data_IF_459500852114
#
_entry.id   IF_459500852114
#
_cell.length_a   1.000
_cell.length_b   1.000
_cell.length_c   1.000
_cell.angle_alpha   90.00
_cell.angle_beta   90.00
_cell.angle_gamma   90.00
#
_symmetry.space_group_name_H-M   'P 1'
#
loop_
_entity.id
_entity.type
_entity.pdbx_description
1 polymer ?
#
# COMPACT_ATOMS: atom_id res chain seq x y z
N UNK A 1 95.42 27.27 -33.30
CA UNK A 1 95.84 27.64 -32.31
C UNK A 1 95.46 29.40 -31.33
N UNK A 2 94.18 29.77 -30.38
CA UNK A 2 94.83 29.21 -29.03
C UNK A 2 96.37 30.38 -28.95
N UNK A 3 95.56 31.49 -27.43
CA UNK A 3 94.84 31.56 -26.14
C UNK A 3 95.30 33.31 -25.43
N UNK A 4 94.81 33.96 -25.26
CA UNK A 4 93.32 34.43 -24.40
C UNK A 4 93.25 36.03 -24.61
N UNK A 5 92.20 36.72 -24.59
CA UNK A 5 91.38 36.78 -23.77
C UNK A 5 90.13 38.35 -23.87
N UNK A 6 88.93 38.17 -23.41
CA UNK A 6 88.31 38.65 -21.75
C UNK A 6 88.45 39.73 -21.91
N UNK A 7 86.96 40.40 -22.04
CA UNK A 7 86.79 41.47 -21.06
C UNK A 7 85.07 41.55 -20.70
N UNK A 8 85.22 41.88 -19.87
CA UNK A 8 83.63 41.37 -18.82
C UNK A 8 82.17 41.62 -19.45
N UNK A 9 81.01 41.81 -19.47
CA UNK A 9 79.75 42.08 -19.24
C UNK A 9 78.89 42.13 -18.52
N UNK A 10 78.48 43.26 -17.83
CA UNK A 10 77.89 43.52 -16.70
C UNK A 10 76.51 43.10 -16.52
N UNK A 11 75.92 42.14 -15.13
CA UNK A 11 75.05 41.79 -14.82
C UNK A 11 74.07 42.69 -14.54
N UNK A 12 72.94 43.30 -15.75
CA UNK A 12 71.73 43.98 -15.46
C UNK A 12 70.40 43.26 -14.46
N UNK A 13 70.21 43.56 -13.62
CA UNK A 13 69.30 43.36 -13.09
C UNK A 13 67.79 43.91 -13.12
N UNK A 14 66.95 42.85 -14.13
CA UNK A 14 65.47 43.27 -14.49
C UNK A 14 64.71 42.75 -13.47
N UNK A 15 63.86 43.75 -12.58
CA UNK A 15 63.24 43.62 -11.57
C UNK A 15 61.51 43.26 -12.31
N UNK A 16 61.66 42.21 -12.47
CA UNK A 16 59.79 41.80 -12.66
C UNK A 16 58.82 41.82 -11.58
N UNK A 17 58.04 42.91 -11.52
CA UNK A 17 56.84 42.84 -10.30
C UNK A 17 55.27 41.96 -11.16
N UNK A 18 55.49 40.61 -10.62
CA UNK A 18 54.36 39.69 -10.72
C UNK A 18 53.05 40.29 -9.88
N UNK A 19 52.36 40.28 -10.61
CA UNK A 19 50.42 41.21 -10.53
C UNK A 19 50.31 39.69 -10.40
N UNK A 20 49.54 39.54 -8.76
CA UNK A 20 49.01 38.28 -8.82
C UNK A 20 47.40 38.48 -8.86
N UNK A 21 46.86 38.00 -9.52
CA UNK A 21 45.53 38.08 -9.73
C UNK A 21 44.88 36.94 -8.95
N UNK A 22 44.09 37.52 -7.25
CA UNK A 22 43.46 37.17 -6.44
C UNK A 22 42.18 36.45 -7.03
N UNK A 23 42.08 35.97 -7.77
CA UNK A 23 40.10 35.12 -7.92
C UNK A 23 39.94 35.04 -6.98
N UNK A 24 38.55 35.29 -6.52
CA UNK A 24 38.03 35.01 -4.79
C UNK A 24 37.22 33.61 -5.18
N UNK A 25 37.60 32.29 -4.54
CA UNK A 25 37.17 30.86 -4.92
C UNK A 25 35.69 31.10 -4.51
N UNK A 26 34.90 30.47 -5.62
CA UNK A 26 33.63 30.59 -5.49
C UNK A 26 33.08 29.05 -4.56
N UNK A 27 33.55 29.22 -3.14
CA UNK A 27 32.96 27.68 -2.69
C UNK A 27 31.83 27.73 -2.81
N UNK A 28 31.23 26.66 -3.84
CA UNK A 28 29.92 26.20 -4.19
C UNK A 28 29.63 25.84 -2.96
N UNK A 29 29.05 26.05 -1.95
CA UNK A 29 28.05 25.11 -0.98
C UNK A 29 27.06 24.43 -1.52
N UNK A 30 27.82 22.96 -1.11
CA UNK A 30 27.01 21.64 -1.71
C UNK A 30 25.98 22.06 -0.33
N UNK A 31 24.79 22.11 -1.11
CA UNK A 31 23.50 22.28 -0.54
C UNK A 31 23.43 20.77 0.25
N UNK A 32 23.37 20.85 1.73
CA UNK A 32 23.03 19.85 2.47
C UNK A 32 21.92 19.05 1.82
N UNK A 33 21.79 17.63 1.24
CA UNK A 33 20.63 16.93 1.37
C UNK A 33 20.02 17.36 2.23
N UNK A 34 18.17 17.81 1.60
CA UNK A 34 17.49 17.59 2.77
C UNK A 34 17.11 16.71 3.38
N UNK A 35 17.43 16.38 4.84
CA UNK A 35 17.47 14.66 5.64
C UNK A 35 15.90 14.42 4.78
N UNK A 36 15.94 13.60 4.10
CA UNK A 36 14.50 13.02 3.84
C UNK A 36 13.38 12.74 5.18
N UNK A 37 12.36 12.61 4.96
CA UNK A 37 11.68 11.75 6.13
C UNK A 37 11.63 10.94 6.30
N UNK A 38 11.95 9.80 7.14
CA UNK A 38 11.37 8.31 6.75
C UNK A 38 10.15 7.87 6.77
N UNK A 39 9.52 7.05 6.18
CA UNK A 39 8.33 6.93 5.40
C UNK A 39 8.70 5.50 5.45
N UNK A 40 7.18 4.68 5.58
CA UNK A 40 6.68 2.86 5.17
C UNK A 40 6.21 2.89 4.88
N UNK A 41 5.80 1.86 4.09
CA UNK A 41 4.54 0.92 3.40
C UNK A 41 5.01 -0.29 3.53
N UNK A 42 3.66 -1.45 3.38
CA UNK A 42 3.64 -2.57 3.05
C UNK A 42 4.27 -2.71 1.79
N UNK A 43 4.61 -4.08 1.13
CA UNK A 43 4.98 -4.08 0.02
C UNK A 43 5.13 -5.70 -0.28
N UNK A 44 3.99 -6.31 -0.62
CA UNK A 44 4.02 -7.81 -1.47
C UNK A 44 5.19 -7.73 -2.52
N UNK A 45 5.67 -9.11 -2.25
CA UNK A 45 6.37 -9.75 -3.47
C UNK A 45 5.11 -10.82 -4.09
N UNK A 46 5.27 -10.28 -5.65
CA UNK A 46 4.67 -11.68 -6.31
C UNK A 46 5.83 -12.01 -7.10
N UNK A 47 5.16 -13.22 -7.74
CA UNK A 47 6.10 -14.24 -8.72
C UNK A 47 4.99 -13.17 -10.57
N UNK A 48 5.86 -13.06 -11.12
CA UNK A 48 5.27 -12.38 -12.16
C UNK A 48 5.04 -13.85 -13.69
N UNK A 49 5.66 -14.75 -13.65
CA UNK A 49 5.20 -15.93 -13.87
C UNK A 49 5.24 -17.28 -13.06
N UNK A 50 4.33 -18.38 -13.09
CA UNK A 50 4.46 -19.19 -12.02
C UNK A 50 3.94 -19.15 -10.78
N UNK A 51 4.53 -19.93 -9.60
CA UNK A 51 4.23 -19.91 -8.64
C UNK A 51 5.51 -19.63 -7.47
N UNK A 52 6.47 -19.60 -7.98
CA UNK A 52 8.13 -19.77 -7.60
C UNK A 52 8.10 -18.11 -6.98
N UNK A 53 8.08 -17.40 -5.96
CA UNK A 53 7.95 -16.17 -5.98
C UNK A 53 9.50 -15.61 -5.05
N UNK A 54 10.40 -14.91 -5.86
CA UNK A 54 11.71 -14.47 -5.52
C UNK A 54 12.03 -14.17 -4.07
N UNK A 55 13.54 -14.24 -3.54
CA UNK A 55 13.45 -13.43 -2.63
C UNK A 55 14.17 -12.35 -3.04
N UNK A 56 13.56 -11.01 -2.23
CA UNK A 56 14.09 -9.79 -2.40
C UNK A 56 14.69 -9.17 -1.52
N UNK A 57 16.02 -8.79 -1.91
CA UNK A 57 17.44 -8.11 -0.62
C UNK A 57 17.21 -6.83 -0.51
N UNK A 58 17.14 -5.61 0.27
CA UNK A 58 16.79 -4.40 0.65
C UNK A 58 17.68 -3.89 -0.96
N UNK A 59 19.06 -4.14 -0.98
CA UNK A 59 19.35 -3.36 -2.28
C UNK A 59 18.98 -3.89 -4.07
N UNK A 60 17.87 -4.72 -3.68
CA UNK A 60 17.28 -5.18 -4.97
C UNK A 60 16.02 -4.02 -5.30
N UNK A 61 15.72 -3.36 -4.19
CA UNK A 61 14.87 -2.56 -4.54
C UNK A 61 14.93 -1.26 -4.53
N UNK A 62 14.30 -0.44 -5.79
CA UNK A 62 14.39 0.62 -6.38
C UNK A 62 13.51 1.81 -6.23
N UNK A 63 13.15 2.29 -5.20
CA UNK A 63 12.25 3.31 -4.81
C UNK A 63 12.20 4.73 -5.67
N UNK A 64 11.24 5.51 -6.14
CA UNK A 64 11.31 6.89 -6.93
C UNK A 64 10.04 7.27 -6.59
N UNK A 65 10.03 8.71 -6.05
CA UNK A 65 9.19 9.43 -5.62
C UNK A 65 9.11 10.62 -6.79
N UNK A 66 7.98 10.51 -7.58
CA UNK A 66 8.20 11.53 -8.96
C UNK A 66 9.34 10.98 -10.03
N UNK A 67 10.28 11.77 -9.84
CA UNK A 67 11.46 11.40 -10.70
C UNK A 67 12.82 11.54 -10.40
N UNK A 68 12.90 11.49 -8.52
CA UNK A 68 13.69 11.04 -7.73
C UNK A 68 13.96 9.93 -7.32
N UNK A 69 15.10 9.34 -7.30
CA UNK A 69 15.39 8.03 -6.44
C UNK A 69 15.55 8.23 -4.87
N UNK A 70 14.43 7.75 -4.36
CA UNK A 70 14.98 7.76 -2.59
C UNK A 70 15.72 6.68 -2.17
N UNK A 71 16.08 7.10 -1.22
CA UNK A 71 17.23 5.62 -0.72
C UNK A 71 16.25 5.22 0.44
N UNK A 72 16.37 3.77 0.30
CA UNK A 72 15.77 2.68 0.72
C UNK A 72 16.78 2.91 2.36
N UNK A 73 16.32 2.56 3.38
CA UNK A 73 16.89 2.52 4.70
C UNK A 73 16.82 0.85 5.51
N UNK A 74 15.45 0.61 4.89
CA UNK A 74 15.22 -0.83 5.78
C UNK A 74 14.15 -1.62 4.96
N UNK A 75 13.87 -2.61 5.06
CA UNK A 75 13.25 -3.55 4.49
C UNK A 75 13.34 -5.35 5.25
N UNK A 76 12.08 -5.48 5.65
CA UNK A 76 12.06 -6.25 6.93
C UNK A 76 10.91 -7.27 6.54
N UNK A 77 10.83 -8.74 6.27
CA UNK A 77 9.87 -9.83 6.26
C UNK A 77 8.29 -9.52 7.58
N UNK A 78 7.60 -9.44 7.22
CA UNK A 78 6.77 -9.18 8.02
C UNK A 78 6.28 -10.87 8.32
N UNK A 79 6.74 -11.27 8.90
CA UNK A 79 7.19 -12.92 9.66
C UNK A 79 7.79 -12.62 10.66
N UNK A 80 7.93 -14.10 11.28
CA UNK A 80 9.00 -14.67 12.56
C UNK A 80 8.32 -13.49 13.62
N UNK A 81 9.21 -13.10 14.12
CA UNK A 81 9.45 -11.59 15.33
C UNK A 81 8.42 -10.31 14.48
N UNK A 82 8.24 -10.51 13.31
CA UNK A 82 7.13 -9.31 12.41
C UNK A 82 5.91 -9.44 12.21
N UNK A 83 5.26 -10.89 12.13
CA UNK A 83 4.68 -11.90 12.07
C UNK A 83 2.95 -11.73 12.53
N UNK A 84 3.30 -10.21 13.03
CA UNK A 84 1.84 -9.47 14.03
C UNK A 84 1.08 -8.92 12.77
N UNK A 85 -0.25 -9.38 12.67
CA UNK A 85 -1.43 -8.87 11.55
C UNK A 85 -2.79 -8.72 12.56
N UNK A 86 -3.19 -7.59 12.24
CA UNK A 86 -5.05 -7.58 12.71
C UNK A 86 -5.46 -7.78 11.31
N UNK A 87 -5.94 -8.66 11.17
CA UNK A 87 -7.22 -8.69 10.23
C UNK A 87 -8.41 -8.69 9.77
N UNK A 88 -9.33 -7.90 9.71
CA UNK A 88 -10.53 -7.58 9.59
C UNK A 88 -11.11 -7.87 8.66
N UNK A 89 -12.26 -8.81 8.68
CA UNK A 89 -13.41 -9.48 8.00
C UNK A 89 -14.73 -8.50 7.78
N UNK A 90 -14.31 -7.72 6.60
CA UNK A 90 -15.66 -7.07 6.69
C UNK A 90 -16.82 -7.76 5.50
N UNK A 91 -17.60 -7.90 5.73
CA UNK A 91 -18.44 -8.33 5.31
C UNK A 91 -20.20 -7.30 4.81
N UNK A 92 -20.38 -7.45 3.78
CA UNK A 92 -21.70 -6.29 3.20
C UNK A 92 -22.45 -6.97 3.87
N UNK A 93 -23.72 -6.16 4.66
CA UNK A 93 -25.13 -6.74 5.30
C UNK A 93 -26.03 -6.80 4.25
N UNK A 94 -25.70 -5.93 3.01
CA UNK A 94 -26.80 -5.83 1.89
C UNK A 94 -26.49 -6.99 1.19
N UNK A 95 -25.23 -7.69 1.31
CA UNK A 95 -24.89 -9.20 0.17
C UNK A 95 -26.06 -9.73 0.06
N UNK A 96 -26.42 -10.26 -1.27
CA UNK A 96 -27.54 -11.32 -1.08
C UNK A 96 -26.70 -12.97 -0.85
N UNK A 97 -27.66 -13.69 -0.47
CA UNK A 97 -28.03 -15.24 -0.35
C UNK A 97 -26.82 -15.95 -0.74
N UNK A 98 -25.92 -15.91 -2.23
CA UNK A 98 -24.74 -16.89 -2.76
C UNK A 98 -23.49 -16.27 -2.20
N UNK A 99 -23.39 -15.40 -1.03
CA UNK A 99 -21.85 -15.39 -0.28
C UNK A 99 -22.43 -15.96 0.92
N UNK A 100 -24.04 -16.44 1.38
CA UNK A 100 -23.90 -17.45 2.24
C UNK A 100 -23.59 -19.07 2.20
N UNK A 101 -23.46 -19.00 0.94
CA UNK A 101 -22.61 -20.84 0.69
C UNK A 101 -20.88 -20.29 0.52
N UNK A 102 -20.18 -19.34 0.28
CA UNK A 102 -19.18 -19.12 0.64
C UNK A 102 -18.49 -19.11 2.34
N UNK A 103 -19.30 -18.66 2.97
CA UNK A 103 -18.65 -18.55 4.59
C UNK A 103 -17.81 -19.86 4.96
N UNK A 104 -18.33 -20.96 4.38
CA UNK A 104 -17.34 -22.25 5.17
C UNK A 104 -15.85 -22.33 4.51
N UNK A 105 -15.23 -21.56 3.36
CA UNK A 105 -14.32 -20.97 2.47
C UNK A 105 -13.87 -20.08 3.60
N UNK A 106 -14.22 -18.62 3.88
CA UNK A 106 -14.45 -17.74 4.84
C UNK A 106 -13.19 -18.59 6.28
N UNK A 107 -14.69 -19.15 6.87
CA UNK A 107 -14.13 -19.88 7.88
C UNK A 107 -12.40 -20.62 8.03
N UNK A 108 -12.63 -21.80 6.51
CA UNK A 108 -11.60 -22.25 6.69
C UNK A 108 -10.11 -21.12 6.27
N UNK A 109 -10.14 -20.00 5.51
CA UNK A 109 -9.35 -19.18 5.76
C UNK A 109 -8.62 -18.69 7.13
N UNK A 110 -9.81 -18.55 8.21
CA UNK A 110 -10.30 -17.93 9.16
C UNK A 110 -9.17 -18.29 9.79
N UNK A 111 -9.47 -20.19 10.09
CA UNK A 111 -8.53 -21.00 10.93
C UNK A 111 -7.47 -21.80 10.29
N UNK A 112 -6.98 -21.08 9.40
CA UNK A 112 -5.65 -21.25 8.56
C UNK A 112 -4.53 -20.04 9.25
N UNK A 113 -5.13 -19.67 9.47
CA UNK A 113 -4.05 -18.15 9.78
C UNK A 113 -3.18 -18.19 10.73
N UNK A 114 -1.85 -17.93 10.39
CA UNK A 114 -0.51 -17.81 11.92
C UNK A 114 -1.63 -17.54 13.13
N UNK A 115 -1.09 -17.97 14.07
CA UNK A 115 -1.59 -17.87 15.62
C UNK A 115 -1.33 -16.75 16.00
N UNK A 116 -0.38 -15.96 14.97
CA UNK A 116 0.41 -14.16 15.38
C UNK A 116 -1.01 -13.24 14.75
N UNK A 117 -1.75 -13.84 13.89
CA UNK A 117 -2.75 -13.00 13.32
C UNK A 117 -4.06 -12.88 14.09
N UNK A 118 -4.17 -12.00 14.52
CA UNK A 118 -5.40 -11.65 15.57
C UNK A 118 -6.82 -10.80 14.25
N UNK A 119 -7.88 -11.86 14.69
CA UNK A 119 -8.96 -11.30 13.14
C UNK A 119 -10.55 -10.94 14.24
N UNK A 120 -10.75 -10.61 13.38
CA UNK A 120 -11.94 -9.59 13.78
C UNK A 120 -13.00 -9.76 12.76
N UNK A 121 -14.34 -9.57 13.01
CA UNK A 121 -15.42 -10.27 11.83
C UNK A 121 -16.47 -8.64 12.34
N UNK A 122 -16.98 -8.05 10.75
CA UNK A 122 -18.02 -7.00 11.14
C UNK A 122 -18.91 -7.20 9.98
N UNK A 123 -20.07 -5.95 10.36
CA UNK A 123 -21.06 -6.51 8.64
C UNK A 123 -21.32 -4.74 8.78
N UNK A 124 -20.95 -4.54 7.47
CA UNK A 124 -21.51 -2.93 6.62
C UNK A 124 -22.45 -3.06 7.14
N UNK A 125 -23.74 -1.71 7.97
CA UNK A 125 -24.68 -1.26 7.67
C UNK A 125 -24.89 -0.49 8.46
N UNK A 126 -26.04 0.78 7.46
CA UNK A 126 -26.10 2.11 7.74
C UNK A 126 -25.24 3.10 7.79
N UNK A 127 -24.01 2.79 7.05
CA UNK A 127 -22.55 3.20 7.02
C UNK A 127 -21.98 3.12 8.02
N UNK A 128 -21.65 2.12 9.10
CA UNK A 128 -21.29 2.49 10.13
C UNK A 128 -20.74 0.22 9.98
N UNK A 129 -20.38 -0.34 11.17
CA UNK A 129 -19.93 -1.42 11.11
C UNK A 129 -20.11 -2.25 12.27
N UNK A 130 -21.07 -2.91 11.93
CA UNK A 130 -21.95 -3.96 13.21
C UNK A 130 -20.89 -5.09 13.50
N UNK A 131 -19.75 -4.96 14.71
CA UNK A 131 -18.80 -5.85 14.90
C UNK A 131 -19.41 -7.04 15.50
N UNK A 132 -19.39 -8.05 15.03
CA UNK A 132 -19.78 -9.56 15.07
C UNK A 132 -18.91 -10.12 16.29
N UNK A 133 -17.67 -9.98 15.90
CA UNK A 133 -16.08 -9.86 16.99
C UNK A 133 -15.14 -9.82 16.82
N UNK A 134 -14.91 -8.39 18.19
CA UNK A 134 -13.44 -7.90 17.90
C UNK A 134 -12.10 -8.68 17.92
N UNK A 135 -11.21 -8.34 17.56
CA UNK A 135 -9.84 -8.83 17.12
C UNK A 135 -9.45 -9.91 18.04
N UNK A 136 -9.51 -11.11 17.99
CA UNK A 136 -8.82 -12.61 18.84
C UNK A 136 -7.85 -12.90 17.95
N UNK A 137 -7.07 -14.08 18.76
CA UNK A 137 -5.87 -15.11 18.41
C UNK A 137 -7.28 -16.15 18.43
N UNK A 138 -8.32 -16.48 18.62
CA UNK A 138 -9.40 -17.66 18.88
C UNK A 138 -9.78 -17.30 17.52
N UNK A 139 -8.90 -18.05 16.55
CA UNK A 139 -9.68 -17.97 15.47
C UNK A 139 -10.54 -18.56 15.49
N UNK A 140 -11.22 -19.80 15.78
CA UNK A 140 -12.47 -20.53 16.25
C UNK A 140 -13.45 -19.98 16.54
N UNK A 141 -13.25 -18.79 17.72
CA UNK A 141 -13.95 -17.69 17.98
C UNK A 141 -14.57 -16.74 16.76
N UNK A 142 -13.55 -16.55 16.27
CA UNK A 142 -13.88 -15.54 14.96
C UNK A 142 -14.60 -15.89 13.74
N UNK A 143 -14.10 -17.44 13.25
CA UNK A 143 -14.97 -18.27 12.23
C UNK A 143 -16.38 -18.51 13.08
N UNK A 144 -16.40 -18.77 14.39
CA UNK A 144 -18.17 -18.91 14.28
C UNK A 144 -19.00 -17.54 14.14
N UNK A 145 -17.91 -16.40 14.75
CA UNK A 145 -19.08 -15.03 14.31
C UNK A 145 -19.09 -15.01 13.46
N UNK A 146 -19.45 -15.61 11.88
CA UNK A 146 -19.79 -15.65 10.91
C UNK A 146 -21.04 -15.69 10.70
N UNK A 147 -21.73 -15.26 9.86
CA UNK A 147 -23.39 -15.27 10.06
C UNK A 147 -23.69 -15.10 8.56
N UNK A 148 -24.92 -15.35 7.97
CA UNK A 148 -25.35 -15.01 6.88
C UNK A 148 -25.50 -13.61 6.70
N UNK A 149 -25.46 -12.63 6.11
CA UNK A 149 -25.90 -11.13 5.56
C UNK A 149 -27.56 -11.14 5.37
N UNK A 150 -28.11 -9.95 6.13
CA UNK A 150 -29.55 -9.85 6.29
C UNK A 150 -29.67 -9.57 5.18
N UNK A 151 -29.52 -9.40 3.58
CA UNK A 151 -29.77 -9.56 2.40
C UNK A 151 -30.78 -8.19 2.39
N UNK A 152 -31.21 -7.51 2.97
CA UNK A 152 -31.80 -6.16 3.15
C UNK A 152 -31.37 -5.39 1.69
N UNK A 153 -32.16 -5.15 0.65
CA UNK A 153 -31.29 -4.14 0.02
C UNK A 153 -31.76 -2.57 0.00
N UNK A 154 -29.87 -1.90 0.16
CA UNK A 154 -29.38 -1.11 0.70
C UNK A 154 -29.26 -0.59 2.25
N UNK A 155 -29.07 -2.30 2.73
CA UNK A 155 -28.47 -2.16 4.31
C UNK A 155 -27.33 -1.80 4.54
N UNK A 156 -26.42 -1.80 3.63
CA UNK A 156 -25.12 -0.96 3.18
C UNK A 156 -25.46 0.02 2.08
N UNK A 157 -25.40 1.79 2.06
CA UNK A 157 -26.05 2.95 1.41
C UNK A 157 -24.97 3.23 0.52
N UNK A 158 -23.73 3.49 1.88
CA UNK A 158 -22.58 3.18 0.68
C UNK A 158 -21.30 2.03 1.26
N UNK A 159 -20.84 1.21 1.16
CA UNK A 159 -19.44 0.62 1.90
C UNK A 159 -18.32 1.10 2.27
N UNK A 160 -18.56 2.63 1.42
CA UNK A 160 -17.22 3.57 1.92
C UNK A 160 -17.67 4.19 2.94
N UNK A 161 -18.27 4.40 3.44
CA UNK A 161 -18.87 5.10 4.82
C UNK A 161 -18.70 3.96 5.66
N UNK A 162 -18.86 2.92 5.50
CA UNK A 162 -18.42 2.00 6.65
C UNK A 162 -17.67 1.61 7.08
N UNK A 163 -16.35 1.28 6.09
CA UNK A 163 -15.04 1.04 5.52
C UNK A 163 -14.68 2.66 6.52
N UNK A 164 -14.82 3.74 6.01
CA UNK A 164 -14.12 4.85 6.72
C UNK A 164 -14.59 4.78 8.88
N UNK A 165 -15.79 4.72 9.26
CA UNK A 165 -16.00 4.48 9.99
C UNK A 165 -15.45 3.30 10.65
N UNK A 166 -14.99 2.56 10.39
CA UNK A 166 -13.81 1.15 10.69
C UNK A 166 -12.34 1.51 10.58
N UNK A 167 -12.21 2.12 10.22
CA UNK A 167 -10.61 3.02 10.03
C UNK A 167 -10.59 3.73 11.19
N UNK A 168 -11.82 4.54 11.50
CA UNK A 168 -11.62 5.63 12.46
C UNK A 168 -11.68 4.83 14.21
N UNK A 169 -11.96 3.63 14.11
CA UNK A 169 -12.67 2.77 15.34
C UNK A 169 -11.58 1.88 15.22
N UNK A 170 -10.58 1.99 13.96
CA UNK A 170 -9.50 0.48 14.64
C UNK A 170 -8.14 0.98 15.94
N UNK A 171 -7.99 0.00 16.97
CA UNK A 171 -7.40 0.02 17.96
C UNK A 171 -6.01 0.89 17.34
N UNK A 172 -5.46 1.37 18.52
CA UNK A 172 -3.89 1.80 18.44
C UNK A 172 -2.66 0.44 18.45
N UNK A 173 -1.97 -0.12 18.05
CA UNK A 173 -1.46 -1.11 18.33
C UNK A 173 -0.03 -1.07 17.01
N UNK A 174 1.10 -1.83 17.07
CA UNK A 174 2.41 -1.95 16.64
C UNK A 174 2.19 -2.86 15.78
N UNK A 175 0.64 -3.92 15.29
CA UNK A 175 0.56 -4.78 14.48
C UNK A 175 0.44 -4.07 13.25
N UNK A 176 0.74 -5.04 11.94
CA UNK A 176 -0.05 -4.30 11.10
C UNK A 176 -1.54 -4.34 10.55
N UNK A 177 -2.23 -4.05 10.01
CA UNK A 177 -3.46 -3.78 9.79
C UNK A 177 -3.81 -4.10 8.61
N UNK A 178 -5.03 -5.08 8.05
CA UNK A 178 -5.48 -5.01 6.98
C UNK A 178 -7.02 -5.90 7.18
N UNK A 179 -7.67 -5.42 5.58
CA UNK A 179 -8.94 -5.57 5.74
C UNK A 179 -9.04 -6.50 4.19
N UNK A 180 -9.84 -7.73 4.68
CA UNK A 180 -10.63 -8.50 4.09
C UNK A 180 -12.05 -7.81 3.11
N UNK A 181 -12.54 -7.22 2.60
CA UNK A 181 -14.07 -6.83 2.35
C UNK A 181 -14.58 -7.07 1.45
N UNK A 182 -15.85 -7.78 1.34
CA UNK A 182 -16.92 -8.32 0.57
C UNK A 182 -17.75 -7.24 0.20
N UNK A 183 -18.20 -6.92 -0.89
CA UNK A 183 -19.45 -6.06 -0.85
C UNK A 183 -19.51 -6.30 -2.44
N UNK A 184 -20.42 -5.29 -2.73
CA UNK A 184 -21.18 -4.98 -4.40
C UNK A 184 -20.28 -4.03 -4.58
N UNK A 185 -20.18 -2.90 -4.01
CA UNK A 185 -19.05 -1.94 -4.44
C UNK A 185 -20.10 -0.65 -4.96
N UNK A 186 -20.70 -1.06 -4.83
CA UNK A 186 -21.74 0.27 -4.99
C UNK A 186 -22.26 1.26 -4.58
N UNK A 187 -21.57 2.15 -4.15
CA UNK A 187 -22.09 3.18 -3.67
C UNK A 187 -23.54 3.76 -4.25
N UNK A 188 -24.68 4.22 -3.33
CA UNK A 188 -25.98 4.22 -3.54
C UNK A 188 -25.96 6.32 -3.92
N UNK A 189 -25.12 6.77 -3.00
CA UNK A 189 -25.10 8.43 -2.74
C UNK A 189 -24.73 8.83 -4.03
N UNK A 190 -23.64 8.52 -5.03
CA UNK A 190 -22.78 8.58 -5.86
C UNK A 190 -23.15 7.93 -7.84
N UNK A 191 -23.74 8.58 -8.37
CA UNK A 191 -23.85 7.97 -9.61
C UNK A 191 -22.97 8.39 -10.67
N UNK A 192 -21.75 9.30 -10.77
CA UNK A 192 -20.63 9.49 -11.42
C UNK A 192 -19.82 8.56 -11.81
N UNK A 193 -18.29 9.01 -12.84
CA UNK A 193 -17.45 7.46 -13.07
C UNK A 193 -16.64 7.87 -11.85
N UNK A 194 -16.18 8.88 -11.16
CA UNK A 194 -15.23 9.26 -10.12
C UNK A 194 -15.92 9.64 -8.70
N UNK A 195 -15.99 8.37 -7.79
CA UNK A 195 -16.42 8.48 -6.50
C UNK A 195 -15.87 9.52 -5.55
N UNK A 196 -16.05 10.31 -4.68
CA UNK A 196 -15.46 10.73 -3.72
C UNK A 196 -15.48 10.12 -2.37
N UNK A 197 -16.41 9.50 -2.28
CA UNK A 197 -16.37 8.31 -1.08
C UNK A 197 -15.53 7.21 -1.20
N UNK A 198 -15.28 6.56 -1.91
CA UNK A 198 -14.18 5.91 -2.86
C UNK A 198 -12.48 6.41 -2.37
N UNK A 199 -12.46 7.52 -2.92
CA UNK A 199 -11.18 8.67 -3.24
C UNK A 199 -11.12 9.21 -1.11
N UNK A 200 -12.20 8.76 -0.50
CA UNK A 200 -11.96 9.71 1.02
C UNK A 200 -11.80 8.22 1.18
N UNK A 201 -12.19 7.14 1.22
CA UNK A 201 -11.93 5.41 1.69
C UNK A 201 -10.35 5.36 1.74
N UNK A 202 -9.96 5.77 -0.02
CA UNK A 202 -8.41 5.26 -0.06
C UNK A 202 -7.66 6.36 0.69
N UNK A 203 -7.75 7.61 0.89
CA UNK A 203 -6.86 8.54 1.92
C UNK A 203 -7.25 7.77 3.25
N UNK A 204 -8.39 7.58 3.99
CA UNK A 204 -8.29 6.94 5.38
C UNK A 204 -7.47 5.94 5.33
N UNK A 205 -7.43 5.27 4.20
CA UNK A 205 -6.50 3.69 4.57
C UNK A 205 -5.02 4.02 4.30
N UNK A 206 -4.91 4.29 3.39
CA UNK A 206 -3.10 4.84 3.17
C UNK A 206 -2.93 5.41 4.24
N UNK A 207 -3.63 6.73 4.83
CA UNK A 207 -3.34 7.22 6.45
C UNK A 207 -2.88 6.36 7.45
N UNK A 208 -3.75 5.12 7.84
CA UNK A 208 -3.48 4.20 8.40
C UNK A 208 -3.16 3.15 8.26
N UNK A 209 -2.42 2.97 7.38
CA UNK A 209 -1.26 2.18 6.86
C UNK A 209 -1.79 0.83 6.71
N UNK A 210 -3.11 0.77 6.39
CA UNK A 210 -4.25 -0.12 5.61
C UNK A 210 -3.96 -0.41 5.11
N UNK A 211 -3.86 -2.01 4.32
CA UNK A 211 -3.91 -2.57 3.20
C UNK A 211 -5.41 -2.86 2.70
N UNK A 212 -6.36 -3.02 1.47
CA UNK A 212 -7.80 -3.38 1.62
C UNK A 212 -7.80 -4.84 0.50
N UNK A 213 -8.10 -5.70 0.82
CA UNK A 213 -8.54 -6.39 -0.37
C UNK A 213 -9.94 -6.73 -0.56
N UNK A 214 -10.11 -6.73 -1.77
CA UNK A 214 -11.69 -7.13 -2.25
C UNK A 214 -12.14 -7.96 -2.76
N UNK A 215 -13.33 -8.61 -2.52
CA UNK A 215 -13.57 -9.96 -3.22
C UNK A 215 -15.40 -9.33 -3.84
N UNK A 216 -15.41 -9.36 -4.83
CA UNK A 216 -17.31 -8.97 -5.23
C UNK A 216 -18.10 -9.89 -4.78
N UNK A 217 -18.79 -9.60 -3.98
CA UNK A 217 -20.29 -10.47 -3.97
C UNK A 217 -21.41 -9.53 -3.98
N UNK A 218 -22.29 -10.24 -5.18
CA UNK A 218 -23.67 -9.17 -5.33
C UNK A 218 -24.45 -9.10 -4.15
N UNK A 219 -25.22 -7.44 -4.89
CA UNK A 219 -26.44 -6.60 -3.55
C UNK A 219 -27.17 -7.20 -3.57
N UNK A 220 -27.99 -7.43 -3.19
CA UNK A 220 -29.66 -8.03 -2.88
C UNK A 220 -30.62 -6.93 -3.44
N UNK A 221 -31.37 -7.27 -4.37
CA UNK A 221 -32.82 -6.80 -5.24
C UNK A 221 -32.02 -6.08 -6.30
N UNK A 222 -33.04 -5.21 -6.91
CA UNK A 222 -32.57 -4.96 -8.43
C UNK A 222 -31.77 -4.23 -8.68
N UNK A 223 -31.08 -3.85 -7.92
CA UNK A 223 -29.84 -3.19 -8.21
C UNK A 223 -28.51 -3.52 -8.45
N UNK A 224 -28.60 -4.99 -8.18
CA UNK A 224 -27.67 -6.04 -8.95
C UNK A 224 -28.21 -6.61 -10.17
N UNK A 225 -28.50 -5.68 -10.91
CA UNK A 225 -28.92 -6.05 -12.08
C UNK A 225 -28.50 -5.24 -13.09
N UNK A 226 -27.72 -4.19 -13.26
CA UNK A 226 -27.96 -3.14 -13.87
C UNK A 226 -25.99 -3.54 -14.27
N UNK A 227 -26.12 -4.17 -15.58
CA UNK A 227 -24.10 -4.12 -16.31
C UNK A 227 -23.74 -2.84 -16.13
N UNK A 228 -24.12 -2.04 -16.18
CA UNK A 228 -23.09 -0.41 -16.04
C UNK A 228 -22.98 -0.48 -14.21
N UNK A 229 -24.20 -0.32 -13.64
CA UNK A 229 -23.62 -0.32 -11.82
C UNK A 229 -22.69 -1.75 -12.04
N UNK A 230 -22.95 -2.43 -12.06
CA UNK A 230 -21.78 -3.63 -11.96
C UNK A 230 -20.56 -3.02 -12.08
N UNK A 231 -20.07 -2.79 -13.53
CA UNK A 231 -19.00 -2.32 -13.91
C UNK A 231 -18.41 -1.13 -12.91
N UNK A 232 -19.17 -0.19 -12.41
CA UNK A 232 -18.82 0.72 -11.57
C UNK A 232 -18.40 -0.06 -9.84
N UNK A 233 -19.28 -0.66 -9.33
CA UNK A 233 -18.82 -1.02 -8.33
C UNK A 233 -17.62 -2.22 -8.43
N UNK A 234 -17.47 -3.39 -9.34
CA UNK A 234 -15.76 -3.85 -9.53
C UNK A 234 -15.08 -2.98 -9.89
N UNK A 235 -15.03 -1.15 -10.54
CA UNK A 235 -13.83 -0.45 -10.53
C UNK A 235 -13.56 0.12 -9.42
N UNK A 236 -15.16 0.33 -8.49
CA UNK A 236 -14.45 0.77 -6.95
C UNK A 236 -13.70 0.24 -6.33
N UNK A 237 -13.89 -1.15 -6.11
CA UNK A 237 -13.40 -1.94 -5.57
C UNK A 237 -12.01 -2.55 -5.82
N UNK A 238 -11.44 -2.63 -7.41
CA UNK A 238 -10.55 -2.87 -7.87
C UNK A 238 -9.28 -1.18 -7.37
N UNK A 239 -10.22 0.29 -7.51
CA UNK A 239 -9.23 1.28 -6.97
C UNK A 239 -8.88 1.68 -5.43
N UNK A 240 -10.28 0.72 -4.86
CA UNK A 240 -9.64 0.69 -3.54
C UNK A 240 -8.51 -0.51 -3.14
N UNK A 241 -8.39 -1.33 -3.77
CA UNK A 241 -7.80 -2.10 -3.57
C UNK A 241 -5.81 -1.54 -4.08
N UNK A 242 -5.82 -1.75 -5.62
CA UNK A 242 -4.71 -1.13 -6.04
C UNK A 242 -4.39 0.21 -5.46
N UNK A 243 -5.12 0.95 -5.27
CA UNK A 243 -4.58 2.52 -4.15
C UNK A 243 -4.25 2.06 -2.86
N UNK A 244 -4.24 1.65 -2.30
CA UNK A 244 -3.76 0.96 -1.26
C UNK A 244 -2.86 -0.50 -0.93
N UNK A 245 -2.68 -0.61 -1.90
CA UNK A 245 -1.53 -2.13 -2.24
C UNK A 245 -2.46 -3.59 -1.82
N UNK A 246 -3.35 -3.79 -1.56
CA UNK A 246 -3.94 -5.08 -1.68
C UNK A 246 -3.92 -5.69 -3.34
N UNK A 247 -5.47 -6.22 -2.97
CA UNK A 247 -5.95 -6.90 -4.90
C UNK A 247 -7.15 -7.00 -4.94
N UNK A 248 -7.94 -7.22 -5.99
CA UNK A 248 -9.66 -7.10 -6.21
C UNK A 248 -9.61 -8.41 -7.34
N UNK A 249 -10.71 -9.48 -6.46
CA UNK A 249 -11.18 -10.64 -6.88
C UNK A 249 -12.72 -10.79 -7.58
N UNK A 250 -12.93 -10.85 -8.33
CA UNK A 250 -14.22 -11.07 -9.51
C UNK A 250 -14.11 -12.07 -10.08
N UNK A 251 -15.67 -12.57 -10.58
CA UNK A 251 -15.48 -13.69 -11.49
C UNK A 251 -16.51 -13.38 -12.51
N UNK A 252 -16.44 -12.10 -13.45
CA UNK A 252 -17.46 -11.86 -14.23
C UNK A 252 -18.09 -10.57 -13.49
N UNK A 253 -19.62 -10.64 -13.56
CA UNK A 253 -20.44 -9.51 -13.04
C UNK A 253 -21.25 -10.45 -11.68
N UNK A 254 -21.40 -11.40 -11.17
CA UNK A 254 -21.74 -12.38 -10.00
C UNK A 254 -20.90 -12.67 -9.22
N UNK A 255 -21.40 -12.56 -7.86
CA UNK A 255 -20.43 -13.74 -6.62
C UNK A 255 -19.80 -14.68 -7.38
N UNK A 256 -18.25 -14.75 -6.93
CA UNK A 256 -17.40 -16.39 -7.92
C UNK A 256 -18.30 -17.02 -7.10
N UNK A 257 -18.05 -18.35 -7.47
CA UNK A 257 -18.98 -19.99 -7.08
C UNK A 257 -17.95 -20.80 -5.96
N UNK A 258 -17.00 -19.93 -5.67
CA UNK A 258 -15.82 -20.49 -4.86
C UNK A 258 -15.14 -19.04 -4.45
N UNK A 259 -15.00 -18.81 -2.89
CA UNK A 259 -13.92 -18.31 -2.31
C UNK A 259 -12.56 -18.99 -2.04
N UNK A 260 -12.33 -19.82 -2.11
CA UNK A 260 -11.12 -20.73 -1.73
C UNK A 260 -10.05 -20.03 -2.34
N UNK A 261 -9.81 -20.17 -3.81
CA UNK A 261 -9.02 -19.63 -4.74
C UNK A 261 -8.26 -18.27 -4.57
N UNK A 262 -9.06 -17.29 -4.39
CA UNK A 262 -8.88 -16.29 -3.80
C UNK A 262 -8.77 -15.88 -2.28
N UNK A 263 -8.61 -16.74 -1.49
CA UNK A 263 -8.24 -16.86 -0.12
C UNK A 263 -7.02 -17.19 -0.15
N UNK A 264 -6.40 -18.67 -1.16
CA UNK A 264 -5.52 -18.87 -1.25
C UNK A 264 -4.36 -18.17 -1.94
N UNK A 265 -4.87 -17.25 -2.51
CA UNK A 265 -3.96 -16.03 -3.49
C UNK A 265 -3.88 -14.81 -1.97
N UNK A 266 -4.69 -14.93 -1.04
CA UNK A 266 -4.75 -13.49 -0.56
C UNK A 266 -3.70 -14.61 1.10
N UNK A 267 -4.10 -15.50 1.01
CA UNK A 267 -2.73 -16.27 1.88
C UNK A 267 -1.39 -16.04 1.91
N UNK A 268 -0.81 -16.56 0.27
CA UNK A 268 0.10 -16.45 -0.42
C UNK A 268 1.16 -15.22 -0.22
N UNK A 269 0.04 -13.79 -0.62
CA UNK A 269 0.45 -12.38 -0.60
C UNK A 269 0.93 -12.44 1.17
N UNK A 270 0.22 -12.47 2.28
CA UNK A 270 0.18 -12.12 3.73
C UNK A 270 1.36 -13.01 4.08
N UNK A 271 2.20 -14.07 3.43
CA UNK A 271 3.01 -14.62 3.88
C UNK A 271 4.56 -13.78 2.92
N UNK A 272 3.77 -13.24 1.94
CA UNK A 272 5.28 -12.63 0.93
C UNK A 272 5.56 -10.86 1.24
N UNK A 273 4.73 -10.62 2.55
CA UNK A 273 4.50 -9.01 2.64
C UNK A 273 6.38 -8.57 2.93
N UNK A 274 6.39 -7.49 3.19
CA UNK A 274 7.96 -6.76 3.57
C UNK A 274 7.10 -4.94 3.76
N UNK A 275 8.11 -4.73 4.85
CA UNK A 275 8.01 -3.24 5.88
C UNK A 275 9.14 -2.44 4.66
N UNK A 276 8.82 -1.81 4.00
CA UNK A 276 9.39 -1.19 3.32
C UNK A 276 9.84 0.24 4.19
N UNK A 277 11.03 0.72 3.96
CA UNK A 277 11.24 1.75 4.83
C UNK A 277 12.63 2.62 4.28
N UNK A 278 11.86 4.18 3.66
CA UNK A 278 12.73 4.81 2.74
C UNK A 278 12.46 6.49 3.01
N UNK A 279 13.95 7.35 3.14
CA UNK A 279 13.64 8.54 2.88
C UNK A 279 13.14 9.10 2.13
N UNK A 280 11.74 10.06 1.76
CA UNK A 280 10.95 10.77 1.13
C UNK A 280 11.46 12.42 1.39
N UNK A 281 11.37 12.87 -0.05
CA UNK A 281 12.04 14.12 -0.08
C UNK A 281 10.20 15.38 0.59
N UNK A 282 10.78 15.68 1.55
CA UNK A 282 9.27 16.23 2.64
C UNK A 282 9.29 17.47 1.46
N UNK A 283 8.06 17.83 1.28
CA UNK A 283 7.10 18.85 1.03
C UNK A 283 7.14 20.34 2.12
N UNK A 284 6.99 21.56 1.55
CA UNK A 284 6.34 22.41 1.86
C UNK A 284 4.83 22.02 3.30
N UNK A 285 4.14 21.08 2.45
CA UNK A 285 3.01 20.49 3.23
C UNK A 285 3.16 19.18 3.57
N UNK A 286 2.30 18.72 4.32
CA UNK A 286 1.99 17.25 4.48
C UNK A 286 1.21 16.54 3.06
N UNK A 287 0.87 15.54 2.32
CA UNK A 287 0.28 14.92 1.35
C UNK A 287 0.59 13.90 0.72
N UNK A 288 -0.13 13.30 0.31
CA UNK A 288 0.29 12.10 -0.87
C UNK A 288 1.44 12.47 -1.49
N UNK A 289 2.01 11.39 -2.15
CA UNK A 289 3.11 11.60 -2.54
C UNK A 289 3.34 10.43 -3.58
N UNK A 290 3.23 10.59 -5.06
CA UNK A 290 3.49 9.07 -5.99
C UNK A 290 4.85 8.13 -5.81
N UNK A 291 4.40 7.31 -5.85
CA UNK A 291 5.72 6.30 -5.19
C UNK A 291 6.01 5.42 -6.78
N UNK A 292 6.82 4.56 -7.16
CA UNK A 292 6.85 4.08 -7.89
C UNK A 292 8.28 2.99 -7.27
N UNK A 293 7.91 1.69 -7.26
CA UNK A 293 8.53 0.50 -6.65
C UNK A 293 8.98 -0.15 -8.07
N UNK A 294 10.57 -0.49 -7.78
CA UNK A 294 10.84 -1.39 -9.13
C UNK A 294 12.00 -2.42 -8.66
N UNK A 295 12.41 -3.47 -9.16
CA UNK A 295 13.76 -4.37 -8.99
C UNK A 295 14.21 -5.08 -10.22
N UNK A 296 15.09 -5.04 -10.03
CA UNK A 296 16.28 -5.96 -11.17
C UNK A 296 16.13 -7.57 -10.92
N UNK A 297 15.29 -7.85 -9.96
CA UNK A 297 15.35 -9.40 -9.58
C UNK A 297 14.54 -10.19 -10.50
N UNK A 298 15.06 -11.16 -11.45
CA UNK A 298 14.20 -12.22 -12.30
C UNK A 298 12.71 -12.06 -11.78
N UNK A 299 11.88 -12.40 -12.57
CA UNK A 299 10.51 -12.83 -11.80
C UNK A 299 9.73 -12.30 -10.94
N UNK A 300 10.03 -11.18 -10.56
CA UNK A 300 9.73 -10.46 -9.46
C UNK A 300 9.05 -9.39 -9.67
N UNK A 301 7.47 -9.57 -9.01
CA UNK A 301 6.70 -7.74 -9.09
C UNK A 301 6.69 -7.16 -7.51
N UNK A 302 6.67 -6.42 -7.34
CA UNK A 302 6.68 -5.53 -5.96
C UNK A 302 5.37 -4.73 -5.93
N UNK A 303 4.18 -5.05 -5.64
CA UNK A 303 2.70 -4.56 -5.50
C UNK A 303 3.02 -4.28 -3.92
N UNK A 304 2.10 -2.70 -4.51
CA UNK A 304 2.12 -1.84 -3.22
C UNK A 304 0.96 -0.75 -3.50
N UNK A 305 1.09 0.26 -2.60
CA UNK A 305 0.00 1.26 -2.37
C UNK A 305 0.75 2.87 -3.22
N UNK A 306 0.43 2.85 -4.29
CA UNK A 306 0.57 3.75 -5.58
C UNK A 306 0.73 5.25 -5.05
N UNK A 307 0.89 5.86 -3.62
CA UNK A 307 1.18 6.78 -2.82
C UNK A 307 1.54 7.00 -2.30
N UNK A 308 2.46 7.50 -1.20
CA UNK A 308 2.18 7.16 0.74
C UNK A 308 2.29 8.65 0.89
N UNK A 309 1.72 9.26 2.10
CA UNK A 309 1.84 10.13 2.82
C UNK A 309 2.43 10.61 3.38
N UNK A 310 3.29 11.39 2.52
CA UNK A 310 4.70 12.17 3.21
C UNK A 310 4.48 13.61 4.68
N UNK A 311 4.74 12.91 5.56
CA UNK A 311 4.50 14.31 6.49
C UNK A 311 5.24 15.78 6.38
N UNK A 312 4.89 16.90 6.45
CA UNK A 312 5.61 18.08 5.60
C UNK A 312 7.32 18.15 6.75
N UNK A 313 7.65 18.82 5.65
CA UNK A 313 9.44 19.20 6.30
C UNK A 313 9.51 20.41 7.85
N UNK A 314 10.56 20.00 8.22
CA UNK A 314 10.71 20.67 9.12
C UNK A 314 11.63 21.49 8.79
#
# INVERSE_FOLDING_TARGET
KIKIHSIAIQTVLALVAGISLNAPSLSAQVATPSAGVPVHMVVTVEARHGKDIPVIHREDVNVHQGHDRAQVTNWVALGGDHAGLELFLLLDDGSDTSLGLQLEDIRKFINAQPVTTAIAVGYMRNGTVDIAQNFTTDHALAAKALRLPLGSPGASASPYFSLVDLIKRWPEGPARHEILMVSDGIDRFDDGPSDPYVDSAIEHAQRAGILIYTIYATGAGHFGHSFWRFNWGQNNLSRLADQTGGEAYFQGFQTPIAFAPYLEDLTNKLNHQYLLTFLAKAEKKAGFQRVKLETEVPNAELVAADEVYVPAGR
#
